data_IF_096138567146
#
_entry.id   IF_096138567146
#
_cell.length_a   1.000
_cell.length_b   1.000
_cell.length_c   1.000
_cell.angle_alpha   90.00
_cell.angle_beta   90.00
_cell.angle_gamma   90.00
#
_symmetry.space_group_name_H-M   'P 1'
#
loop_
_entity.id
_entity.type
_entity.pdbx_description
1 polymer ?
#
# COMPACT_ATOMS: atom_id res chain seq x y z
N UNK A 1 9.91 11.55 1.88
CA UNK A 1 8.61 11.15 2.76
C UNK A 1 8.56 9.63 2.88
N UNK A 2 8.53 9.06 4.30
CA UNK A 2 8.51 7.97 4.99
C UNK A 2 6.96 7.70 5.12
N UNK A 3 6.84 6.50 4.67
CA UNK A 3 5.09 6.05 5.05
C UNK A 3 5.14 4.18 5.48
N UNK A 4 4.26 4.11 6.06
CA UNK A 4 3.69 2.33 6.83
C UNK A 4 2.59 2.43 6.14
N UNK A 5 1.87 1.39 5.16
CA UNK A 5 1.18 0.98 4.87
C UNK A 5 0.89 -0.65 4.77
N UNK A 6 -0.40 -0.71 5.05
CA UNK A 6 -1.31 -2.43 4.30
C UNK A 6 -2.16 -1.95 2.79
N UNK A 7 -1.46 -2.80 2.06
CA UNK A 7 -2.01 -3.17 1.27
C UNK A 7 -2.99 -4.31 0.76
N UNK A 8 -4.68 -4.11 0.28
CA UNK A 8 -5.08 -5.48 0.74
C UNK A 8 -5.75 -5.61 -0.76
N UNK A 9 -6.69 -7.04 -1.24
CA UNK A 9 -7.41 -7.63 -1.53
C UNK A 9 -8.28 -8.39 -0.85
N UNK A 10 -9.87 -7.42 -1.56
CA UNK A 10 -10.69 -8.16 -0.37
C UNK A 10 -11.39 -9.23 -1.36
N UNK A 11 -11.87 -10.05 -0.74
CA UNK A 11 -13.25 -11.29 -0.69
C UNK A 11 -14.05 -10.45 -0.59
N UNK A 12 -15.33 -10.19 -1.70
CA UNK A 12 -16.62 -9.66 -2.44
C UNK A 12 -17.62 -10.31 -1.54
N UNK A 13 -17.34 -11.38 -1.28
CA UNK A 13 -18.17 -12.35 -1.02
C UNK A 13 -18.83 -13.07 0.53
N UNK A 14 -17.03 -13.39 1.38
CA UNK A 14 -17.58 -13.54 2.22
C UNK A 14 -16.96 -12.33 3.61
N UNK A 15 -15.94 -11.18 3.22
CA UNK A 15 -15.28 -10.20 3.87
C UNK A 15 -13.63 -10.94 4.04
N UNK A 16 -13.58 -11.76 3.60
CA UNK A 16 -11.96 -11.64 3.65
C UNK A 16 -11.69 -11.16 2.98
N UNK A 17 -9.42 -10.86 3.16
CA UNK A 17 -8.59 -10.79 2.07
C UNK A 17 -7.42 -11.36 1.99
N UNK A 18 -6.76 -10.91 1.22
CA UNK A 18 -5.13 -11.25 1.21
C UNK A 18 -4.30 -9.87 1.41
N UNK A 19 -3.98 -9.75 2.18
CA UNK A 19 -2.89 -7.92 2.91
C UNK A 19 -1.76 -8.60 2.94
N UNK A 20 -0.50 -7.26 2.15
CA UNK A 20 0.47 -7.55 2.72
C UNK A 20 1.14 -5.53 3.28
N UNK A 21 1.83 -5.92 4.07
CA UNK A 21 2.91 -4.66 4.62
C UNK A 21 3.23 -4.30 4.05
N UNK A 22 4.14 -3.25 4.04
CA UNK A 22 5.09 -2.35 3.37
C UNK A 22 5.59 -1.01 3.89
N UNK A 23 7.00 -0.65 4.26
CA UNK A 23 7.14 0.73 3.98
C UNK A 23 8.31 0.95 3.21
N UNK A 24 7.90 2.40 2.50
CA UNK A 24 8.55 2.94 2.06
C UNK A 24 9.57 4.47 2.19
N UNK A 25 10.49 4.92 2.06
CA UNK A 25 11.16 6.11 1.88
C UNK A 25 10.86 6.61 0.01
N UNK A 26 9.56 6.85 0.32
CA UNK A 26 9.40 8.07 -1.39
C UNK A 26 10.00 9.44 -1.43
N UNK A 27 10.32 9.28 -2.78
CA UNK A 27 11.68 10.33 -3.19
C UNK A 27 10.93 10.54 -4.98
N UNK A 28 11.40 11.32 -5.17
CA UNK A 28 11.20 12.01 -6.99
C UNK A 28 12.15 10.33 -7.79
N UNK A 29 12.99 9.69 -6.97
CA UNK A 29 13.75 8.23 -7.54
C UNK A 29 12.81 7.37 -7.59
N UNK A 30 11.95 7.35 -6.36
CA UNK A 30 11.05 6.06 -6.08
C UNK A 30 9.79 6.92 -5.71
N UNK A 31 9.03 6.92 -6.56
CA UNK A 31 7.57 7.57 -6.28
C UNK A 31 6.41 6.05 -6.69
N UNK A 32 6.74 5.35 -6.26
CA UNK A 32 5.96 4.21 -6.07
C UNK A 32 6.65 3.27 -5.23
N UNK A 33 5.70 2.27 -4.63
CA UNK A 33 5.96 1.29 -3.77
C UNK A 33 4.98 -0.04 -4.11
N UNK A 34 5.30 -1.23 -3.86
CA UNK A 34 4.39 -2.09 -3.78
C UNK A 34 4.87 -3.77 -4.31
N UNK A 35 3.69 -4.72 -4.57
CA UNK A 35 4.94 -6.24 -4.64
C UNK A 35 4.24 -6.47 -5.86
N UNK A 36 5.01 -7.13 -6.50
CA UNK A 36 5.78 -7.22 -7.99
C UNK A 36 4.65 -9.14 -7.85
N UNK A 37 4.54 -9.74 -7.17
CA UNK A 37 3.93 -10.65 -6.68
C UNK A 37 3.00 -10.50 -5.26
N UNK A 38 2.04 -9.70 -5.73
CA UNK A 38 0.51 -9.50 -4.50
C UNK A 38 0.01 -10.93 -4.64
N UNK A 39 -0.74 -11.34 -5.55
CA UNK A 39 -1.59 -12.46 -5.16
C UNK A 39 -0.81 -13.77 -6.31
N UNK A 40 -1.10 -14.85 -7.02
CA UNK A 40 -1.31 -15.19 -8.15
C UNK A 40 -2.65 -15.75 -8.84
N UNK A 41 -2.14 -15.57 -10.00
CA UNK A 41 -3.63 -15.81 -11.08
C UNK A 41 -4.56 -16.60 -10.65
N UNK A 42 -3.78 -17.80 -10.45
CA UNK A 42 -4.91 -18.96 -10.00
C UNK A 42 -5.78 -18.75 -8.59
N UNK A 43 -4.97 -18.38 -7.92
CA UNK A 43 -5.80 -17.62 -6.43
C UNK A 43 -7.28 -16.58 -6.73
N UNK A 44 -6.62 -15.19 -7.66
CA UNK A 44 -7.63 -14.40 -7.68
C UNK A 44 -8.85 -15.02 -9.11
N UNK A 45 -8.42 -15.76 -9.82
CA UNK A 45 -9.11 -16.37 -10.42
C UNK A 45 -10.31 -17.57 -9.92
N UNK A 46 -9.68 -17.94 -8.81
CA UNK A 46 -10.85 -18.62 -7.95
C UNK A 46 -12.13 -18.61 -7.51
N UNK A 47 -12.98 -18.69 -8.55
CA UNK A 47 -14.85 -17.98 -8.06
C UNK A 47 -15.01 -18.39 -6.20
N UNK A 48 -14.50 -19.25 -5.75
CA UNK A 48 -15.28 -20.04 -4.06
C UNK A 48 -14.36 -18.33 -3.64
N UNK A 49 -13.17 -17.99 -3.83
CA UNK A 49 -12.52 -16.96 -2.65
C UNK A 49 -12.63 -15.71 -3.10
N UNK A 50 -13.74 -15.31 -3.97
CA UNK A 50 -14.63 -13.76 -4.53
C UNK A 50 -13.75 -12.52 -4.09
N UNK A 51 -12.45 -12.67 -4.66
CA UNK A 51 -11.87 -12.05 -5.06
C UNK A 51 -12.13 -11.42 -6.72
N UNK A 52 -12.05 -12.03 -7.29
CA UNK A 52 -12.90 -11.34 -8.75
C UNK A 52 -14.50 -11.49 -9.09
N UNK A 53 -15.01 -10.71 -8.70
CA UNK A 53 -16.78 -10.58 -8.95
C UNK A 53 -17.34 -10.01 -9.87
N UNK A 54 -17.80 -10.35 -10.93
CA UNK A 54 -18.20 -9.71 -12.04
C UNK A 54 -17.23 -8.52 -13.01
N UNK A 55 -16.37 -9.72 -13.23
CA UNK A 55 -14.68 -8.52 -13.70
C UNK A 55 -14.08 -7.58 -12.57
N UNK A 56 -14.40 -7.87 -11.96
CA UNK A 56 -13.57 -6.78 -11.14
C UNK A 56 -13.08 -7.01 -9.56
N UNK A 57 -12.02 -6.52 -9.27
CA UNK A 57 -11.22 -6.88 -7.76
C UNK A 57 -11.36 -5.56 -7.23
N UNK A 58 -11.51 -5.63 -6.21
CA UNK A 58 -11.45 -4.70 -4.82
C UNK A 58 -10.11 -4.53 -4.55
N UNK A 59 -9.48 -3.23 -4.02
CA UNK A 59 -8.21 -2.87 -3.44
C UNK A 59 -8.69 -2.05 -2.55
N UNK A 60 -7.99 -2.37 -1.22
CA UNK A 60 -7.54 -1.64 -0.42
C UNK A 60 -6.14 -1.05 0.16
N UNK A 61 -5.49 0.27 0.31
CA UNK A 61 -4.81 1.10 1.00
C UNK A 61 -4.97 1.36 1.76
N UNK A 62 -4.51 0.98 2.88
CA UNK A 62 -4.91 1.52 4.39
C UNK A 62 -3.06 2.03 4.95
N UNK A 63 -3.13 3.40 5.48
CA UNK A 63 -2.19 4.63 5.50
C UNK A 63 -1.44 4.54 7.28
N UNK A 64 -0.95 3.51 7.88
CA UNK A 64 -0.52 3.32 8.94
C UNK A 64 -0.01 4.96 9.98
N UNK A 65 1.43 5.21 8.77
CA UNK A 65 2.05 6.55 9.53
C UNK A 65 2.65 7.11 8.26
N UNK A 66 2.98 8.38 7.85
CA UNK A 66 3.66 9.39 6.88
C UNK A 66 4.34 10.15 7.32
N UNK A 67 5.53 10.82 6.74
CA UNK A 67 6.22 11.80 7.33
C UNK A 67 6.16 12.75 6.32
N UNK A 68 4.71 13.79 6.35
CA UNK A 68 5.29 15.08 6.11
C UNK A 68 6.69 15.71 6.34
N UNK A 69 7.21 15.87 5.55
CA UNK A 69 8.48 16.89 5.71
C UNK A 69 8.02 18.67 4.50
N UNK A 70 7.75 19.29 5.88
CA UNK A 70 7.67 20.61 5.11
C UNK A 70 8.75 21.45 4.85
N UNK A 71 9.21 21.77 3.59
CA UNK A 71 9.97 22.44 2.86
C UNK A 71 9.29 24.24 3.55
N UNK A 72 10.05 24.98 4.45
CA UNK A 72 9.84 26.12 4.78
C UNK A 72 10.69 27.28 3.59
N UNK A 73 9.33 27.79 3.38
CA UNK A 73 10.28 29.06 2.31
C UNK A 73 11.53 29.50 3.08
N UNK A 74 12.96 28.87 2.68
CA UNK A 74 13.87 29.95 2.90
C UNK A 74 14.71 29.07 3.84
N UNK A 75 14.46 27.98 3.55
CA UNK A 75 15.61 27.09 4.86
C UNK A 75 15.82 25.56 4.56
N UNK A 76 17.03 25.29 4.34
CA UNK A 76 17.39 23.61 3.94
C UNK A 76 17.21 22.63 5.65
N UNK A 77 17.27 21.25 5.01
CA UNK A 77 16.50 20.36 5.67
C UNK A 77 16.66 19.83 6.93
N UNK A 78 15.95 19.78 7.86
CA UNK A 78 16.15 20.08 9.51
C UNK A 78 16.02 18.29 9.81
N UNK A 79 17.21 18.05 9.81
CA UNK A 79 17.31 16.39 10.27
C UNK A 79 16.50 16.23 11.86
N UNK A 80 15.16 15.97 11.89
CA UNK A 80 14.30 15.50 12.90
C UNK A 80 15.15 14.64 13.85
N UNK A 81 15.62 14.55 14.93
CA UNK A 81 15.89 13.66 16.17
C UNK A 81 15.03 11.95 16.05
N UNK A 82 16.13 11.25 16.36
CA UNK A 82 16.18 10.07 17.05
C UNK A 82 15.60 10.12 18.37
N UNK A 83 14.38 8.63 18.10
CA UNK A 83 13.58 8.43 19.37
C UNK A 83 14.05 6.99 19.19
#
# INVERSE_FOLDING_TARGET
MYAEFTLRVRDQLFGQYVEKKANCHFSNSINNWGHLEFMSLDELNTPARGFLVNNTVEVEAEIHFMTVVKELPGGGPIMGVKT
#
